data_IF_486761350459
#
_entry.id   IF_486761350459
#
_cell.length_a   1.000
_cell.length_b   1.000
_cell.length_c   1.000
_cell.angle_alpha   90.00
_cell.angle_beta   90.00
_cell.angle_gamma   90.00
#
_symmetry.space_group_name_H-M   'P 1'
#
loop_
_entity.id
_entity.type
_entity.pdbx_description
1 polymer ?
#
# COMPACT_ATOMS: atom_id res chain seq x y z
N UNK A 1 -6.44 -17.57 7.90
CA UNK A 1 -7.32 -18.11 7.49
C UNK A 1 -8.61 -16.90 5.97
N UNK A 2 -9.01 -17.46 5.29
CA UNK A 2 -10.29 -16.65 5.03
C UNK A 2 -11.76 -17.24 5.40
N UNK A 3 -12.28 -16.65 5.84
CA UNK A 3 -13.96 -16.33 6.04
C UNK A 3 -14.79 -15.83 5.16
N UNK A 4 -15.80 -16.46 4.86
CA UNK A 4 -17.04 -15.03 4.06
C UNK A 4 -18.64 -15.95 5.48
N UNK A 5 -18.57 -15.45 6.44
CA UNK A 5 -19.51 -15.62 7.01
C UNK A 5 -21.27 -15.37 6.86
N UNK A 6 -22.19 -16.40 7.11
CA UNK A 6 -23.52 -15.74 6.99
C UNK A 6 -23.92 -14.58 7.60
N UNK A 7 -23.81 -14.57 9.06
CA UNK A 7 -23.75 -13.67 10.08
C UNK A 7 -22.51 -12.82 10.75
N UNK A 8 -22.80 -11.45 11.06
CA UNK A 8 -21.68 -10.99 11.45
C UNK A 8 -21.68 -11.28 13.31
N UNK A 9 -22.09 -12.98 13.53
CA UNK A 9 -22.19 -12.69 14.78
C UNK A 9 -22.33 -14.58 14.61
N UNK A 10 -21.03 -15.10 14.83
CA UNK A 10 -21.28 -16.52 14.70
C UNK A 10 -19.64 -17.34 14.94
N UNK A 11 -19.46 -18.72 15.54
CA UNK A 11 -17.95 -19.05 15.42
C UNK A 11 -17.25 -19.41 14.35
N UNK A 12 -16.08 -19.15 14.79
CA UNK A 12 -15.36 -19.47 13.37
C UNK A 12 -14.33 -20.59 13.26
N UNK A 13 -13.74 -20.69 14.23
CA UNK A 13 -12.55 -22.18 14.45
C UNK A 13 -12.34 -22.36 16.03
N UNK A 14 -12.29 -23.54 16.46
CA UNK A 14 -12.35 -24.31 17.58
C UNK A 14 -11.17 -25.00 17.55
N UNK A 15 -10.07 -24.47 18.72
CA UNK A 15 -8.79 -25.45 19.03
C UNK A 15 -8.72 -25.99 20.52
N UNK A 16 -9.54 -26.04 21.13
CA UNK A 16 -10.40 -26.46 22.43
C UNK A 16 -11.94 -25.70 22.83
N UNK A 17 -12.17 -26.52 23.67
CA UNK A 17 -13.30 -25.67 24.60
C UNK A 17 -13.40 -24.52 25.04
N UNK A 18 -12.25 -24.15 25.50
CA UNK A 18 -11.85 -22.64 25.65
C UNK A 18 -10.82 -21.78 24.84
N UNK A 19 -10.53 -22.20 23.46
CA UNK A 19 -9.77 -21.89 22.67
C UNK A 19 -10.51 -21.83 21.36
N UNK A 20 -10.92 -20.19 21.12
CA UNK A 20 -11.79 -20.15 19.93
C UNK A 20 -11.54 -19.10 19.19
N UNK A 21 -11.69 -19.09 17.88
CA UNK A 21 -12.07 -17.75 16.96
C UNK A 21 -13.90 -17.67 16.99
N UNK A 22 -13.92 -16.25 16.62
CA UNK A 22 -15.59 -16.30 16.75
C UNK A 22 -15.58 -14.54 16.59
N UNK A 23 -17.24 -14.48 15.85
CA UNK A 23 -17.42 -12.65 15.37
C UNK A 23 -18.99 -12.46 16.60
N UNK A 24 -18.60 -11.82 16.94
CA UNK A 24 -19.57 -11.18 17.67
C UNK A 24 -19.95 -9.28 16.95
N UNK A 25 -20.99 -9.39 16.56
CA UNK A 25 -21.41 -8.02 16.06
C UNK A 25 -20.40 -7.23 15.20
N UNK A 26 -19.96 -8.22 14.51
CA UNK A 26 -18.72 -7.68 13.71
C UNK A 26 -16.93 -7.69 14.35
N UNK A 27 -16.85 -8.18 15.12
CA UNK A 27 -15.85 -8.16 16.26
C UNK A 27 -15.25 -9.56 15.90
N UNK A 28 -13.85 -9.62 15.40
CA UNK A 28 -13.31 -11.10 16.01
C UNK A 28 -12.87 -10.84 17.27
N UNK A 29 -13.61 -12.16 17.65
CA UNK A 29 -13.18 -12.32 19.35
C UNK A 29 -12.34 -13.33 19.21
N UNK A 30 -11.52 -13.94 19.82
CA UNK A 30 -10.40 -14.59 20.32
C UNK A 30 -10.59 -15.09 21.59
N UNK A 31 -10.27 -16.28 22.23
CA UNK A 31 -11.00 -16.76 23.59
C UNK A 31 -9.80 -17.80 23.32
N UNK A 32 -8.93 -17.67 24.85
CA UNK A 32 -7.89 -18.81 25.33
C UNK A 32 -6.46 -18.77 25.13
N UNK A 33 -6.04 -17.86 23.65
CA UNK A 33 -5.02 -17.44 22.90
C UNK A 33 -3.67 -16.59 24.08
N UNK A 34 -4.30 -16.28 25.03
CA UNK A 34 -3.49 -15.32 25.69
C UNK A 34 -3.52 -13.82 25.52
N UNK A 35 -2.06 -13.28 24.81
CA UNK A 35 -1.85 -12.15 24.46
C UNK A 35 -1.94 -12.35 22.95
N UNK A 36 -2.98 -11.71 22.01
CA UNK A 36 -2.92 -12.07 21.01
C UNK A 36 -2.92 -10.35 20.00
N UNK A 37 -2.56 -10.57 18.86
CA UNK A 37 -2.90 -9.62 17.68
C UNK A 37 -3.05 -10.01 16.92
N UNK A 38 -5.10 -9.13 16.60
CA UNK A 38 -5.65 -9.64 15.56
C UNK A 38 -5.42 -8.69 14.05
N UNK A 39 -5.46 -9.70 12.81
CA UNK A 39 -4.96 -8.96 11.84
C UNK A 39 -6.35 -9.38 10.77
N UNK A 40 -6.96 -8.27 10.31
CA UNK A 40 -8.13 -8.16 9.27
C UNK A 40 -7.79 -7.78 8.20
N UNK A 41 -8.07 -8.24 7.24
CA UNK A 41 -7.19 -7.99 5.91
C UNK A 41 -5.99 -6.90 5.74
N UNK A 42 -5.19 -7.92 6.80
CA UNK A 42 -3.37 -7.50 6.14
C UNK A 42 -3.27 -6.46 7.30
N UNK A 43 -4.41 -5.82 8.50
CA UNK A 43 -4.08 -4.60 9.11
C UNK A 43 -4.23 -4.86 10.40
N UNK A 44 -3.74 -5.02 10.92
CA UNK A 44 -4.11 -5.33 12.74
C UNK A 44 -5.47 -4.36 13.65
N UNK A 45 -6.51 -5.51 13.54
CA UNK A 45 -7.47 -4.68 13.61
C UNK A 45 -8.61 -6.03 14.10
N UNK A 46 -9.11 -5.50 15.06
CA UNK A 46 -10.34 -7.01 15.52
C UNK A 46 -11.69 -6.47 14.54
N UNK A 47 -11.84 -5.67 13.92
CA UNK A 47 -12.88 -5.32 12.68
C UNK A 47 -13.30 -6.09 11.76
N UNK A 48 -14.53 -6.58 11.83
CA UNK A 48 -15.09 -7.53 10.65
C UNK A 48 -15.89 -6.86 10.25
N UNK A 49 -15.92 -6.32 8.88
CA UNK A 49 -16.81 -5.15 8.42
C UNK A 49 -18.27 -5.78 8.05
N UNK A 50 -18.36 -6.59 7.28
CA UNK A 50 -19.49 -7.37 6.75
C UNK A 50 -19.08 -8.89 6.37
N UNK A 51 -19.85 -9.93 5.90
CA UNK A 51 -20.41 -10.92 5.33
C UNK A 51 -19.75 -11.45 4.26
N UNK A 52 -18.89 -10.69 3.48
CA UNK A 52 -17.91 -10.81 2.44
C UNK A 52 -16.46 -11.50 2.77
N UNK A 53 -15.81 -12.06 1.52
CA UNK A 53 -14.42 -12.36 2.04
C UNK A 53 -13.28 -11.95 2.61
N UNK A 54 -13.16 -12.13 3.86
CA UNK A 54 -11.56 -11.45 4.86
C UNK A 54 -11.37 -12.30 5.26
N UNK A 55 -9.88 -12.20 5.00
CA UNK A 55 -8.84 -13.03 6.35
C UNK A 55 -8.37 -12.19 7.64
N UNK A 56 -8.65 -13.56 8.09
CA UNK A 56 -8.06 -13.55 9.47
C UNK A 56 -6.83 -13.82 9.95
N UNK A 57 -6.05 -13.50 10.47
CA UNK A 57 -4.54 -14.26 11.25
C UNK A 57 -4.69 -13.49 12.70
N UNK A 58 -4.50 -14.33 13.56
CA UNK A 58 -3.69 -14.04 14.64
C UNK A 58 -2.81 -14.47 15.33
N UNK A 59 -2.26 -13.94 15.54
CA UNK A 59 -1.08 -13.87 16.33
C UNK A 59 -0.76 -14.15 17.65
N UNK A 60 -0.24 -15.07 18.57
CA UNK A 60 0.01 -15.10 19.99
C UNK A 60 1.46 -15.24 20.32
N UNK A 61 2.09 -14.84 21.62
CA UNK A 61 3.04 -14.95 22.08
C UNK A 61 3.31 -16.19 22.84
N UNK A 62 2.18 -16.86 23.58
CA UNK A 62 1.78 -17.50 24.19
C UNK A 62 1.42 -19.33 23.37
N UNK A 63 1.96 -19.98 23.71
CA UNK A 63 1.38 -21.33 23.03
C UNK A 63 0.16 -21.71 23.45
N UNK A 64 0.02 -22.23 22.54
CA UNK A 64 -1.94 -22.50 22.15
C UNK A 64 -1.78 -24.09 22.32
N UNK A 65 -2.16 -24.50 23.49
CA UNK A 65 -2.71 -26.32 23.77
C UNK A 65 -3.97 -26.72 22.98
N UNK A 66 -3.47 -27.16 21.59
CA UNK A 66 -4.90 -27.50 21.20
C UNK A 66 -4.96 -29.03 20.98
N UNK A 67 -5.93 -29.78 22.19
CA UNK A 67 -6.45 -31.28 22.34
C UNK A 67 -7.13 -31.82 21.16
N UNK A 68 -8.18 -31.19 20.19
CA UNK A 68 -8.71 -31.27 19.21
C UNK A 68 -8.66 -30.17 18.45
N UNK A 69 -8.08 -29.88 17.32
CA UNK A 69 -8.17 -28.99 15.95
C UNK A 69 -9.83 -29.12 15.37
N UNK A 70 -10.73 -28.62 15.21
CA UNK A 70 -11.93 -28.68 14.82
C UNK A 70 -12.52 -26.85 13.79
N UNK A 71 -12.34 -27.69 12.45
CA UNK A 71 -13.16 -26.86 11.57
C UNK A 71 -14.22 -26.54 11.10
N UNK A 72 -14.39 -25.26 11.02
CA UNK A 72 -16.36 -25.12 11.35
C UNK A 72 -17.09 -25.78 12.22
N UNK A 73 -16.75 -25.70 13.49
CA UNK A 73 -17.10 -26.39 14.72
C UNK A 73 -16.37 -25.67 15.65
N UNK A 74 -17.70 -25.30 17.12
CA UNK A 74 -17.67 -25.42 18.24
C UNK A 74 -18.44 -26.07 19.22
N UNK A 75 -18.07 -27.03 19.86
CA UNK A 75 -18.90 -27.98 20.65
C UNK A 75 -19.75 -28.80 19.82
N UNK A 76 -21.35 -28.30 20.49
CA UNK A 76 -22.36 -28.42 19.54
C UNK A 76 -22.86 -27.61 18.27
N UNK A 77 -22.41 -26.65 18.35
CA UNK A 77 -22.58 -25.52 17.17
C UNK A 77 -21.78 -25.91 15.86
N UNK A 78 -22.24 -25.82 14.86
CA UNK A 78 -21.38 -25.25 13.41
C UNK A 78 -21.59 -24.30 13.00
N UNK A 79 -20.57 -23.92 12.54
CA UNK A 79 -20.02 -22.81 11.46
C UNK A 79 -20.97 -22.60 10.33
N UNK A 80 -21.24 -21.72 9.79
CA UNK A 80 -22.76 -21.30 8.70
C UNK A 80 -21.82 -20.22 7.80
N UNK A 81 -21.09 -20.78 6.79
CA UNK A 81 -20.86 -19.92 5.89
C UNK A 81 -19.72 -20.51 5.01
N UNK A 82 -18.63 -19.94 4.21
CA UNK A 82 -17.65 -20.38 4.05
C UNK A 82 -15.97 -20.25 4.03
N UNK A 83 -15.61 -21.42 4.78
CA UNK A 83 -14.12 -21.15 4.88
C UNK A 83 -12.83 -21.33 3.45
N UNK A 84 -11.71 -21.10 3.94
CA UNK A 84 -10.70 -21.48 2.80
C UNK A 84 -9.65 -20.95 3.08
N UNK A 85 -8.25 -21.87 2.79
CA UNK A 85 -6.93 -21.54 3.43
C UNK A 85 -6.53 -21.12 4.68
N UNK A 86 -6.79 -22.31 5.42
CA UNK A 86 -6.48 -22.48 6.54
C UNK A 86 -5.33 -22.82 7.32
N UNK A 87 -4.57 -22.02 7.72
CA UNK A 87 -2.75 -22.18 7.73
C UNK A 87 -2.37 -22.14 9.79
N UNK A 88 -1.97 -23.21 10.05
CA UNK A 88 -1.67 -23.14 11.64
C UNK A 88 0.28 -23.29 11.84
N UNK A 89 0.65 -22.58 12.50
CA UNK A 89 2.35 -22.29 12.26
C UNK A 89 2.89 -21.93 13.59
N UNK A 90 3.78 -22.85 14.13
CA UNK A 90 4.34 -23.19 15.10
C UNK A 90 5.50 -22.18 15.94
N UNK A 91 5.10 -20.95 15.11
CA UNK A 91 6.35 -19.44 15.83
C UNK A 91 4.82 -18.59 14.98
N UNK A 92 5.27 -17.84 16.01
CA UNK A 92 5.05 -16.25 15.82
C UNK A 92 5.13 -15.52 14.65
N UNK A 93 4.42 -15.55 13.41
CA UNK A 93 4.79 -14.69 12.01
C UNK A 93 4.75 -13.22 12.62
N UNK A 94 5.59 -12.45 11.64
CA UNK A 94 5.80 -10.99 11.66
C UNK A 94 4.40 -10.17 11.02
N UNK A 95 3.94 -9.15 11.18
CA UNK A 95 3.09 -8.20 10.61
C UNK A 95 3.32 -8.26 9.23
N UNK A 96 4.76 -7.90 8.75
CA UNK A 96 5.16 -8.43 7.34
C UNK A 96 4.78 -9.78 6.11
N UNK A 97 5.08 -10.74 7.10
CA UNK A 97 4.78 -12.32 6.79
C UNK A 97 3.05 -12.57 6.40
N UNK A 98 2.33 -11.91 8.00
CA UNK A 98 0.93 -11.88 7.84
C UNK A 98 0.20 -10.83 6.38
N UNK A 99 1.03 -10.25 6.03
CA UNK A 99 0.65 -8.78 5.19
C UNK A 99 1.04 -9.78 3.73
N UNK A 100 1.75 -10.68 3.65
CA UNK A 100 2.43 -11.55 2.59
C UNK A 100 1.17 -12.81 2.40
N UNK A 101 0.78 -13.46 3.67
CA UNK A 101 -0.14 -13.93 3.67
C UNK A 101 -1.27 -13.71 3.23
N UNK A 102 -2.07 -12.56 3.37
CA UNK A 102 -2.96 -12.15 2.90
C UNK A 102 -3.15 -11.98 1.66
N UNK A 103 -2.16 -10.88 1.09
CA UNK A 103 -1.91 -10.80 -0.36
C UNK A 103 -2.00 -11.88 -1.60
N UNK A 104 -1.35 -13.05 -1.12
CA UNK A 104 -1.06 -14.61 -1.42
C UNK A 104 -2.38 -15.19 -1.48
N UNK A 105 -3.47 -15.19 -0.06
CA UNK A 105 -4.69 -15.68 -0.48
C UNK A 105 -5.25 -14.85 -1.12
N UNK A 106 -5.38 -13.78 -1.52
CA UNK A 106 -6.12 -13.37 -3.07
C UNK A 106 -5.67 -13.77 -3.77
N UNK A 107 -4.65 -14.18 -4.30
CA UNK A 107 -3.99 -14.18 -5.40
C UNK A 107 -4.28 -16.21 -6.01
N UNK A 108 -5.11 -16.69 -5.03
CA UNK A 108 -5.46 -17.75 -5.42
C UNK A 108 -7.20 -18.16 -6.15
N UNK A 109 -7.37 -17.45 -6.55
CA UNK A 109 -8.07 -17.98 -7.50
C UNK A 109 -8.43 -18.35 -9.00
N UNK A 110 -6.94 -19.27 -9.13
CA UNK A 110 -6.73 -19.77 -10.55
C UNK A 110 -7.93 -20.84 -10.52
N UNK A 111 -9.30 -20.48 -10.81
CA UNK A 111 -10.07 -21.69 -11.30
C UNK A 111 -11.40 -21.04 -12.21
N UNK A 112 -11.12 -21.39 -13.37
CA UNK A 112 -12.02 -20.76 -14.64
C UNK A 112 -13.27 -20.00 -14.56
N UNK A 113 -13.79 -19.24 -13.98
CA UNK A 113 -15.60 -18.62 -14.96
C UNK A 113 -15.36 -17.13 -14.85
N UNK A 114 -15.28 -16.75 -15.92
CA UNK A 114 -15.96 -15.25 -15.96
C UNK A 114 -14.95 -13.63 -15.90
N UNK A 115 -14.78 -13.00 -16.12
CA UNK A 115 -13.99 -12.09 -15.82
C UNK A 115 -13.62 -11.31 -14.44
N UNK A 116 -13.36 -12.00 -13.46
CA UNK A 116 -13.08 -11.31 -12.70
C UNK A 116 -13.06 -9.88 -12.19
N UNK A 117 -13.53 -8.85 -12.05
CA UNK A 117 -13.57 -7.57 -11.53
C UNK A 117 -13.08 -7.44 -10.78
N UNK A 118 -11.93 -6.13 -10.77
CA UNK A 118 -10.96 -5.80 -9.79
C UNK A 118 -11.44 -5.63 -8.31
N UNK A 119 -12.65 -5.85 -7.92
CA UNK A 119 -13.35 -5.72 -6.71
C UNK A 119 -12.91 -7.56 -5.97
N UNK A 120 -13.83 -8.69 -6.78
CA UNK A 120 -12.92 -10.15 -6.86
C UNK A 120 -11.57 -9.85 -6.33
N UNK A 121 -10.63 -9.91 -7.09
CA UNK A 121 -9.48 -10.32 -7.51
C UNK A 121 -8.79 -8.94 -7.75
N UNK A 122 -7.97 -8.05 -7.33
CA UNK A 122 -7.78 -7.03 -6.96
C UNK A 122 -6.02 -7.19 -7.95
N UNK A 123 -5.34 -8.35 -7.70
CA UNK A 123 -4.23 -8.86 -7.99
C UNK A 123 -4.65 -9.49 -9.50
N UNK A 124 -5.50 -9.76 -9.78
CA UNK A 124 -5.83 -9.99 -11.52
C UNK A 124 -6.09 -8.52 -12.25
N UNK A 125 -5.77 -7.63 -11.26
CA UNK A 125 -6.29 -6.65 -12.13
C UNK A 125 -5.39 -5.45 -11.91
N UNK A 126 -3.96 -6.11 -11.62
CA UNK A 126 -3.23 -5.07 -10.62
C UNK A 126 -2.84 -4.18 -12.49
N UNK A 127 -2.75 -5.13 -13.42
CA UNK A 127 -2.86 -4.76 -14.67
C UNK A 127 -3.90 -3.89 -15.66
N UNK A 128 -5.16 -4.05 -15.19
CA UNK A 128 -6.61 -3.64 -15.44
C UNK A 128 -6.30 -2.01 -15.71
N UNK A 129 -6.51 -1.57 -16.44
CA UNK A 129 -6.28 0.39 -16.97
C UNK A 129 -4.67 0.65 -16.75
N UNK A 130 -3.60 -0.30 -16.63
CA UNK A 130 -2.24 0.26 -16.65
C UNK A 130 -2.26 0.28 -17.66
N UNK A 131 -1.53 2.05 -17.95
CA UNK A 131 -0.86 2.35 -19.15
C UNK A 131 0.43 2.34 -19.33
N UNK A 132 1.46 2.21 -18.19
CA UNK A 132 3.12 1.84 -18.70
C UNK A 132 3.60 1.74 -17.23
N UNK A 133 4.70 0.98 -16.79
CA UNK A 133 5.42 0.66 -16.34
C UNK A 133 6.78 0.36 -16.04
N UNK A 134 7.52 1.00 -15.79
CA UNK A 134 8.84 0.89 -15.64
C UNK A 134 9.56 0.83 -13.84
N UNK A 135 10.20 -0.52 -14.84
CA UNK A 135 10.66 -0.43 -12.69
C UNK A 135 12.27 0.51 -12.36
N UNK A 136 13.10 1.03 -13.77
CA UNK A 136 13.89 1.48 -13.82
C UNK A 136 15.66 0.26 -13.01
N UNK A 137 15.11 -0.71 -13.94
CA UNK A 137 16.02 -2.12 -13.53
C UNK A 137 17.07 -2.23 -14.32
N UNK A 138 17.19 -1.37 -16.24
CA UNK A 138 17.79 -1.93 -16.77
C UNK A 138 19.36 -1.25 -16.62
N UNK A 139 19.79 -0.29 -15.85
CA UNK A 139 21.60 -0.29 -15.46
C UNK A 139 22.12 0.53 -16.20
N UNK A 140 21.46 0.19 -17.51
CA UNK A 140 22.34 0.94 -18.64
C UNK A 140 21.35 1.50 -19.65
N UNK A 141 22.29 2.38 -20.71
CA UNK A 141 21.34 2.70 -21.84
C UNK A 141 20.63 3.78 -21.83
N UNK A 142 19.85 3.87 -23.19
CA UNK A 142 18.89 5.33 -23.02
C UNK A 142 17.51 5.00 -23.40
N UNK A 143 17.20 4.19 -22.60
CA UNK A 143 15.76 3.77 -22.78
C UNK A 143 15.41 2.80 -21.01
N UNK A 144 13.67 4.00 -21.09
CA UNK A 144 13.24 3.01 -19.65
C UNK A 144 12.22 2.01 -20.74
N UNK A 145 12.52 1.16 -20.22
CA UNK A 145 11.92 -0.45 -20.84
C UNK A 145 10.25 -0.46 -20.35
N UNK A 146 9.04 -0.29 -21.15
CA UNK A 146 7.68 -0.42 -20.56
C UNK A 146 7.82 -1.53 -20.30
N UNK A 147 7.38 -2.30 -19.15
CA UNK A 147 7.14 -3.40 -19.05
C UNK A 147 5.95 -3.84 -18.93
N UNK A 148 4.72 -2.84 -18.63
CA UNK A 148 3.28 -3.30 -18.66
C UNK A 148 2.47 -4.23 -19.86
N UNK A 149 3.54 -3.79 -21.10
CA UNK A 149 2.81 -4.82 -22.23
C UNK A 149 2.46 -3.62 -23.47
N UNK A 150 2.53 -2.81 -22.98
CA UNK A 150 1.80 -1.33 -23.82
C UNK A 150 2.80 -1.13 -24.76
N UNK A 151 4.07 -1.02 -24.38
CA UNK A 151 5.46 -0.37 -25.73
C UNK A 151 5.09 1.14 -25.63
N UNK A 152 5.03 1.35 -24.39
CA UNK A 152 5.30 2.76 -23.88
C UNK A 152 6.41 2.93 -23.52
N UNK A 153 7.70 2.41 -23.83
CA UNK A 153 9.47 2.50 -24.09
C UNK A 153 9.58 4.00 -23.63
N UNK A 154 9.93 4.34 -22.50
CA UNK A 154 10.77 5.73 -22.64
C UNK A 154 12.05 5.94 -23.10
N UNK A 155 11.90 7.09 -23.48
CA UNK A 155 13.35 7.76 -23.69
C UNK A 155 13.91 8.70 -22.99
N UNK A 156 15.39 8.28 -22.49
CA UNK A 156 16.21 9.01 -21.61
C UNK A 156 16.40 10.34 -22.27
N UNK A 157 16.59 11.75 -21.74
CA UNK A 157 16.73 12.76 -22.55
C UNK A 157 17.34 13.66 -21.25
N UNK A 158 18.59 14.01 -21.49
CA UNK A 158 19.22 15.35 -20.99
C UNK A 158 20.21 14.51 -20.01
N UNK A 159 20.72 13.00 -20.01
CA UNK A 159 21.89 12.44 -19.39
C UNK A 159 21.03 11.93 -18.27
N UNK A 160 19.95 11.64 -17.56
CA UNK A 160 19.83 11.01 -16.27
C UNK A 160 20.55 9.47 -15.91
N UNK A 161 21.24 9.35 -14.87
CA UNK A 161 22.22 8.07 -14.58
C UNK A 161 21.17 7.21 -13.78
N UNK A 162 21.83 6.04 -14.64
CA UNK A 162 21.33 4.76 -13.78
C UNK A 162 22.05 4.63 -12.13
N UNK A 163 21.29 4.31 -11.52
CA UNK A 163 22.22 4.42 -9.80
C UNK A 163 21.48 2.81 -9.45
N UNK A 164 22.64 1.86 -9.91
CA UNK A 164 22.65 0.56 -9.33
C UNK A 164 24.21 0.41 -8.49
N UNK A 165 23.93 0.09 -7.23
CA UNK A 165 25.50 -0.52 -6.85
C UNK A 165 25.91 0.43 -6.26
N UNK A 166 25.84 1.33 -6.33
CA UNK A 166 27.05 2.56 -6.14
C UNK A 166 27.02 3.13 -4.41
N UNK A 167 27.68 2.79 -3.71
CA UNK A 167 27.32 3.72 -2.49
C UNK A 167 27.40 5.08 -1.93
N UNK A 168 27.18 5.88 -1.65
CA UNK A 168 25.91 5.68 -0.58
C UNK A 168 24.44 4.85 -0.78
N UNK A 169 24.41 4.22 -2.19
CA UNK A 169 23.14 3.73 -2.67
C UNK A 169 23.15 2.13 -2.78
N UNK A 170 22.36 1.79 -2.26
CA UNK A 170 22.23 0.12 -1.79
C UNK A 170 20.91 0.04 -3.07
N UNK A 171 20.83 0.31 -4.34
CA UNK A 171 19.88 -0.24 -5.15
C UNK A 171 18.41 0.83 -5.28
N UNK A 172 18.10 0.70 -6.24
CA UNK A 172 16.17 1.02 -5.86
C UNK A 172 15.97 0.44 -4.93
N UNK A 173 14.57 1.19 -4.23
CA UNK A 173 13.79 0.99 -3.41
C UNK A 173 13.06 -0.86 -3.32
N UNK A 174 12.90 -1.18 -4.85
CA UNK A 174 12.37 -1.98 -4.89
C UNK A 174 13.00 -3.39 -4.83
N UNK A 175 14.38 -2.84 -4.56
CA UNK A 175 15.47 -4.02 -4.92
C UNK A 175 16.06 -4.20 -6.37
N UNK A 176 15.97 -3.05 -7.24
CA UNK A 176 17.17 -3.51 -8.16
C UNK A 176 17.64 -1.82 -8.32
N UNK A 177 17.42 -1.37 -9.79
CA UNK A 177 18.08 0.19 -10.26
C UNK A 177 17.08 1.44 -9.85
N UNK A 178 17.92 2.77 -10.00
CA UNK A 178 17.27 3.88 -10.46
C UNK A 178 17.46 4.53 -11.17
N UNK A 179 16.65 5.54 -11.45
CA UNK A 179 17.54 6.40 -12.25
C UNK A 179 17.77 7.64 -11.52
N UNK A 180 18.64 8.73 -11.31
CA UNK A 180 18.77 9.86 -10.90
C UNK A 180 18.82 10.86 -12.11
N UNK A 181 18.25 12.13 -11.78
CA UNK A 181 17.93 13.43 -12.54
C UNK A 181 18.72 14.24 -11.39
N UNK A 182 19.54 15.09 -12.78
CA UNK A 182 20.11 16.37 -11.90
C UNK A 182 19.55 17.53 -11.70
N UNK A 183 18.02 17.60 -11.85
CA UNK A 183 16.69 18.83 -11.50
C UNK A 183 17.33 20.06 -12.56
N UNK A 184 18.06 19.83 -13.86
CA UNK A 184 18.10 20.63 -14.39
C UNK A 184 17.40 20.51 -16.12
N UNK A 185 17.66 19.53 -16.48
CA UNK A 185 17.45 19.12 -17.90
C UNK A 185 17.34 17.50 -18.42
N UNK A 186 16.92 16.77 -17.27
CA UNK A 186 17.02 15.65 -16.60
C UNK A 186 15.33 14.83 -16.99
N UNK A 187 15.14 14.14 -18.22
CA UNK A 187 13.67 13.55 -17.98
C UNK A 187 13.89 11.96 -18.88
N UNK A 188 12.65 11.40 -18.85
CA UNK A 188 12.35 10.04 -19.56
C UNK A 188 11.03 10.81 -19.94
N UNK A 189 10.94 10.66 -21.41
CA UNK A 189 10.03 10.69 -22.31
C UNK A 189 9.38 9.97 -22.79
N UNK A 190 8.01 9.48 -22.29
CA UNK A 190 7.20 8.20 -22.75
C UNK A 190 5.96 8.79 -23.96
N UNK A 191 6.21 9.63 -24.28
CA UNK A 191 5.83 10.30 -25.61
C UNK A 191 3.85 10.28 -25.16
N UNK A 192 2.89 10.30 -26.09
CA UNK A 192 1.91 10.56 -25.84
C UNK A 192 1.17 8.85 -25.29
N UNK A 193 0.48 8.74 -24.05
CA UNK A 193 0.40 7.52 -23.63
C UNK A 193 -1.73 7.07 -23.86
N UNK A 194 -2.02 8.51 -24.04
CA UNK A 194 -3.39 8.25 -24.21
C UNK A 194 -4.60 8.55 -22.58
N UNK A 195 -3.57 8.93 -22.00
CA UNK A 195 -4.03 9.75 -20.18
C UNK A 195 -5.06 11.07 -21.00
N UNK A 196 -6.79 11.01 -20.30
CA UNK A 196 -6.85 12.07 -20.86
C UNK A 196 -6.39 13.35 -19.83
N UNK A 197 -6.40 14.80 -20.41
CA UNK A 197 -5.63 15.72 -19.82
C UNK A 197 -6.65 16.07 -18.40
N UNK A 198 -7.70 15.57 -18.36
CA UNK A 198 -8.96 15.55 -17.07
C UNK A 198 -9.59 14.30 -16.82
N UNK A 199 -9.11 12.98 -17.08
CA UNK A 199 -9.41 11.66 -17.05
C UNK A 199 -9.12 11.40 -15.72
N UNK A 200 -10.19 10.67 -14.85
CA UNK A 200 -9.40 9.52 -13.88
C UNK A 200 -8.17 8.96 -13.90
N UNK A 201 -7.22 9.10 -13.39
CA UNK A 201 -5.66 8.73 -13.22
C UNK A 201 -5.29 7.93 -11.91
N UNK A 202 -4.48 7.34 -11.78
CA UNK A 202 -3.73 6.89 -10.88
C UNK A 202 -1.84 7.03 -11.48
N UNK A 203 -1.42 7.45 -10.79
CA UNK A 203 -0.15 7.77 -10.48
C UNK A 203 0.90 7.54 -9.21
N UNK A 204 1.97 5.90 -9.51
CA UNK A 204 2.62 6.16 -8.66
C UNK A 204 4.12 5.58 -8.56
N UNK A 205 4.45 5.69 -7.42
CA UNK A 205 6.43 5.28 -7.67
C UNK A 205 6.71 5.56 -6.41
N UNK A 206 8.68 5.00 -6.07
CA UNK A 206 9.03 5.45 -5.30
C UNK A 206 10.78 6.70 -5.39
N UNK A 207 9.96 7.84 -4.82
CA UNK A 207 11.30 8.83 -4.98
C UNK A 207 11.54 9.03 -4.15
N UNK A 208 12.87 9.48 -4.31
CA UNK A 208 14.11 9.82 -3.79
C UNK A 208 14.17 11.40 -3.69
N UNK A 209 14.10 12.26 -2.75
CA UNK A 209 15.03 13.67 -2.65
C UNK A 209 16.33 14.10 -1.88
N UNK A 210 17.17 14.27 -2.92
CA UNK A 210 18.63 14.84 -3.12
C UNK A 210 18.55 16.40 -2.14
N UNK A 211 17.88 16.91 -2.62
CA UNK A 211 17.39 18.52 -2.82
C UNK A 211 15.99 18.67 -2.51
N UNK A 212 15.57 19.75 -2.30
CA UNK A 212 14.41 20.36 -2.30
C UNK A 212 14.10 21.04 -3.15
N UNK A 213 12.53 21.88 -4.00
CA UNK A 213 12.39 22.69 -4.71
C UNK A 213 13.01 24.16 -4.81
N UNK A 214 13.83 24.88 -5.01
CA UNK A 214 14.86 25.81 -5.05
C UNK A 214 14.45 26.73 -6.30
N UNK A 215 13.97 28.34 -5.82
CA UNK A 215 14.03 28.81 -7.14
C UNK A 215 12.85 29.75 -7.47
N UNK A 216 12.44 30.36 -8.65
CA UNK A 216 11.30 30.85 -8.83
C UNK A 216 10.12 29.95 -9.72
N UNK A 217 10.63 28.69 -10.22
CA UNK A 217 9.86 27.20 -10.72
C UNK A 217 9.73 25.95 -9.86
N UNK A 218 8.51 25.78 -10.07
CA UNK A 218 7.83 24.39 -9.05
C UNK A 218 8.91 22.92 -9.73
N UNK A 219 9.05 22.41 -8.95
CA UNK A 219 9.89 21.11 -9.72
C UNK A 219 8.70 20.39 -10.45
N UNK A 220 9.03 19.84 -11.36
CA UNK A 220 7.65 18.42 -12.16
C UNK A 220 7.99 17.29 -11.50
N UNK A 221 7.31 15.87 -11.13
CA UNK A 221 7.98 14.92 -10.86
C UNK A 221 6.85 14.20 -11.92
N UNK A 222 6.04 14.71 -12.15
CA UNK A 222 4.93 14.02 -13.28
C UNK A 222 4.27 15.32 -13.64
N UNK A 223 3.54 15.04 -14.83
CA UNK A 223 2.79 16.29 -16.15
C UNK A 223 2.24 16.85 -14.90
N UNK A 224 1.20 16.26 -13.39
CA UNK A 224 0.27 16.88 -12.58
C UNK A 224 0.93 17.25 -11.40
N UNK A 225 1.94 16.54 -10.89
CA UNK A 225 2.58 16.87 -9.70
C UNK A 225 3.80 17.07 -9.59
N UNK A 226 3.78 18.09 -8.62
CA UNK A 226 4.68 19.10 -8.60
C UNK A 226 5.31 19.23 -6.91
N UNK A 227 6.97 19.47 -6.52
CA UNK A 227 6.72 20.19 -5.63
C UNK A 227 7.24 21.97 -5.75
N UNK A 228 6.55 22.42 -4.97
CA UNK A 228 6.31 24.12 -4.94
C UNK A 228 7.26 24.55 -4.30
N UNK A 229 8.39 25.77 -4.56
CA UNK A 229 9.48 26.21 -4.62
C UNK A 229 9.66 26.69 -2.95
N UNK A 230 7.93 27.62 -2.77
CA UNK A 230 8.03 28.35 -1.59
C UNK A 230 7.94 27.64 -0.16
N UNK A 231 7.24 26.44 -0.46
CA UNK A 231 6.79 25.53 1.35
C UNK A 231 7.48 23.89 0.89
N UNK A 232 8.29 23.50 -0.53
CA UNK A 232 8.56 22.40 -0.66
C UNK A 232 7.10 21.42 -0.26
N UNK A 233 6.19 21.64 -0.17
CA UNK A 233 5.57 20.57 -0.43
C UNK A 233 5.47 20.09 -1.79
N UNK A 234 4.29 19.06 -1.47
CA UNK A 234 4.03 18.27 -2.83
C UNK A 234 2.33 18.69 -3.18
N UNK A 235 2.26 19.47 -4.70
CA UNK A 235 0.94 19.82 -5.07
C UNK A 235 0.64 19.15 -6.18
N UNK A 236 -0.98 19.42 -6.63
CA UNK A 236 -1.12 18.81 -8.08
C UNK A 236 -1.85 19.79 -8.63
N UNK A 237 -1.80 20.20 -10.02
CA UNK A 237 -1.88 21.00 -11.05
C UNK A 237 -2.83 20.35 -12.07
N UNK A 238 -4.17 20.88 -12.03
CA UNK A 238 -4.66 19.67 -12.95
C UNK A 238 -6.18 21.43 -13.71
N UNK A 239 -5.48 22.92 -13.67
CA UNK A 239 -5.75 23.50 -14.58
C UNK A 239 -4.90 24.37 -15.50
N UNK A 240 -5.02 24.63 -16.62
CA UNK A 240 -3.85 25.09 -17.64
C UNK A 240 -3.76 26.47 -16.97
N UNK A 241 -4.95 27.46 -16.19
CA UNK A 241 -4.62 28.22 -15.27
C UNK A 241 -3.89 28.29 -13.76
N UNK A 242 -3.00 27.40 -13.64
CA UNK A 242 -2.14 27.35 -12.19
C UNK A 242 -2.74 27.13 -11.06
N UNK A 243 -4.38 26.88 -10.80
CA UNK A 243 -4.62 26.66 -9.36
C UNK A 243 -4.29 25.53 -9.06
N UNK A 244 -3.51 25.47 -8.10
CA UNK A 244 -2.86 24.15 -7.42
C UNK A 244 -3.81 23.99 -6.08
N UNK A 245 -3.70 22.60 -6.33
CA UNK A 245 -4.48 22.03 -5.32
C UNK A 245 -4.05 20.82 -4.10
N UNK A 246 -4.09 20.97 -2.51
CA UNK A 246 -3.05 20.52 -1.95
C UNK A 246 -3.63 18.89 -1.37
N UNK A 247 -2.41 17.83 -1.24
CA UNK A 247 -2.15 17.69 -0.10
C UNK A 247 -0.44 18.01 0.38
N UNK A 248 -0.70 18.73 1.53
CA UNK A 248 0.79 19.76 2.09
C UNK A 248 1.82 18.95 2.84
N UNK A 249 1.95 17.35 2.13
CA UNK A 249 3.21 16.45 1.91
C UNK A 249 5.14 17.02 2.10
N UNK A 250 5.26 17.69 2.84
CA UNK A 250 7.08 17.77 2.50
C UNK A 250 8.21 16.73 2.54
N UNK A 251 8.64 16.07 1.34
CA UNK A 251 9.91 14.78 1.51
C UNK A 251 10.90 15.52 2.35
N UNK A 252 11.12 14.39 2.88
CA UNK A 252 12.43 14.93 3.88
C UNK A 252 13.37 14.32 2.75
N UNK A 253 14.74 14.75 2.71
CA UNK A 253 15.83 14.89 2.09
C UNK A 253 16.34 13.56 2.61
N UNK A 254 17.43 12.70 1.25
CA UNK A 254 17.83 11.38 1.49
C UNK A 254 17.40 10.86 2.35
N UNK A 255 15.57 10.25 1.85
CA UNK A 255 15.02 9.40 2.59
C UNK A 255 13.42 8.89 1.39
N UNK A 256 13.81 7.61 0.99
CA UNK A 256 12.65 6.85 0.19
C UNK A 256 11.24 7.10 0.51
N UNK A 257 10.34 7.90 -0.39
CA UNK A 257 9.12 7.81 -0.27
C UNK A 257 8.24 6.97 -1.31
N UNK A 258 7.08 6.39 -0.68
CA UNK A 258 6.28 5.38 -1.93
C UNK A 258 5.43 6.74 -2.16
N UNK A 259 5.17 7.62 -3.12
CA UNK A 259 3.77 8.22 -3.16
C UNK A 259 3.01 7.63 -4.12
N UNK A 260 1.65 7.68 -4.19
CA UNK A 260 0.60 7.32 -5.00
C UNK A 260 -0.45 8.68 -5.13
N UNK A 261 -0.70 9.21 -5.91
CA UNK A 261 -1.66 9.92 -6.38
C UNK A 261 -2.95 9.37 -7.42
N UNK A 262 -4.27 9.19 -6.31
CA UNK A 262 -5.40 9.12 -6.90
C UNK A 262 -6.29 10.34 -7.72
N UNK A 263 -6.88 10.77 -9.03
CA UNK A 263 -7.75 11.68 -9.37
C UNK A 263 -8.80 11.05 -9.64
N UNK A 264 -9.63 12.28 -10.01
CA UNK A 264 -11.49 11.26 -10.57
C UNK A 264 -11.86 12.07 -11.69
N UNK A 265 -10.92 12.75 -12.23
CA UNK A 265 -11.40 14.06 -13.32
C UNK A 265 -12.00 15.38 -12.54
N UNK A 266 -11.42 15.72 -11.18
CA UNK A 266 -11.37 17.14 -10.82
C UNK A 266 -10.69 17.22 -9.36
N UNK A 267 -9.91 18.47 -9.27
CA UNK A 267 -9.18 18.37 -8.56
C UNK A 267 -9.36 18.22 -6.92
N UNK A 268 -10.80 18.28 -6.44
CA UNK A 268 -11.20 18.45 -5.66
C UNK A 268 -11.42 16.97 -4.91
N UNK A 269 -11.16 16.49 -5.97
CA UNK A 269 -11.05 14.83 -5.73
C UNK A 269 -10.13 13.86 -5.46
N UNK A 270 -8.69 14.51 -5.51
CA UNK A 270 -7.32 14.20 -5.78
C UNK A 270 -6.89 13.50 -4.44
N UNK A 271 -6.19 12.35 -4.29
CA UNK A 271 -5.78 11.84 -3.02
C UNK A 271 -4.87 11.86 -3.20
N UNK A 272 -3.45 11.74 -2.05
CA UNK A 272 -2.21 11.54 -2.03
C UNK A 272 -2.07 10.49 -0.62
N UNK A 273 -1.39 9.14 -1.14
CA UNK A 273 -0.83 8.82 -0.27
C UNK A 273 0.71 8.34 -0.45
N UNK A 274 1.32 8.56 1.31
CA UNK A 274 2.43 8.42 1.50
C UNK A 274 2.75 7.34 1.85
N UNK A 275 3.60 6.47 1.60
CA UNK A 275 4.29 5.07 2.04
C UNK A 275 2.61 4.09 2.12
N UNK A 276 1.64 4.63 1.27
CA UNK A 276 0.56 3.42 1.15
C UNK A 276 -0.52 4.12 2.23
N UNK A 277 -0.40 5.59 2.96
CA UNK A 277 -1.25 5.91 3.75
C UNK A 277 -1.75 6.94 3.04
N UNK A 278 -2.75 7.37 3.29
CA UNK A 278 -3.39 8.73 2.91
C UNK A 278 -2.92 9.76 3.89
N UNK A 279 -2.50 11.00 2.88
CA UNK A 279 -2.04 12.24 3.17
C UNK A 279 -3.27 12.95 3.37
N UNK A 280 -4.04 13.41 4.65
CA UNK A 280 -5.06 14.09 4.87
C UNK A 280 -4.24 15.39 5.84
N UNK A 281 -4.75 16.25 5.19
CA UNK A 281 -4.24 18.04 6.04
C UNK A 281 -5.33 18.50 6.66
N UNK A 282 -5.91 17.24 7.94
CA UNK A 282 -6.69 18.11 8.99
C UNK A 282 -6.51 17.19 10.24
N UNK A 283 -5.09 17.78 10.71
CA UNK A 283 -4.90 17.80 12.66
C UNK A 283 -3.35 18.35 12.57
N UNK A 284 -3.82 19.55 12.96
CA UNK A 284 -3.25 20.50 14.00
C UNK A 284 -3.58 20.20 15.40
N UNK A 285 -2.76 19.29 15.58
CA UNK A 285 -3.13 18.93 17.51
C UNK A 285 -1.72 18.69 17.59
N UNK A 286 -0.87 19.96 18.61
CA UNK A 286 0.44 20.21 18.64
C UNK A 286 0.15 19.03 19.60
N UNK A 287 1.17 17.82 19.64
CA UNK A 287 1.25 16.67 20.86
C UNK A 287 1.72 17.67 21.94
N UNK A 288 1.02 17.62 22.79
CA UNK A 288 1.29 18.66 24.26
C UNK A 288 2.84 18.53 24.60
N UNK A 289 3.72 19.48 25.25
CA UNK A 289 4.65 19.48 26.12
C UNK A 289 4.91 18.81 26.84
N UNK A 290 6.04 17.91 25.75
CA UNK A 290 6.77 16.87 26.82
C UNK A 290 7.84 17.92 27.34
N UNK A 291 6.96 18.10 28.77
CA UNK A 291 7.90 19.22 29.51
C UNK A 291 9.65 19.54 29.80
N UNK A 292 10.03 20.21 29.83
CA UNK A 292 11.45 20.27 30.02
C UNK A 292 11.98 19.85 31.53
N UNK A 293 12.53 18.46 31.47
CA UNK A 293 13.43 18.34 32.58
C UNK A 293 14.03 19.37 32.81
N UNK A 294 13.68 20.09 34.25
CA UNK A 294 13.74 20.81 35.03
C UNK A 294 14.87 19.91 35.71
N UNK A 295 15.97 20.22 35.76
CA UNK A 295 17.16 19.95 37.45
C UNK A 295 15.90 20.30 38.55
N UNK A 296 16.00 19.57 39.16
CA UNK A 296 16.32 20.05 40.74
C UNK A 296 17.69 19.49 41.56
N UNK A 297 17.74 20.87 42.00
CA UNK A 297 19.12 20.56 43.45
C UNK A 297 19.14 19.36 43.47
#
# INVERSE_FOLDING_TARGET
>A
FWAKPNTTTQKLIELSASDYVSLASGIVTVAGFGTEVVYVDGRQTTVFPDTNWHHIAIVSSVAITANTVNLGKNGATYYAGLLDDVRIYNYARTANQIKRDYNEGKAMYVGVRAPASCDVDPASCVNKGLVGYWDMDQMGGITATDKSGNGNTGTLTGGPKWAGGVQPFSGGKAGGGALQFDGLNDYVSIGNVGIPANGPATILGWFYWKQLATGSTNKSLYSILYQHTANNKLYIVTSPNGSSYFPGFTPALYTWYYIALTYSGNSSTAKLYVNGVLYNVDTQSYPEDIGALSSFY
#
